data_IF_350745705478
#
_entry.id   IF_350745705478
#
_cell.length_a   1.000
_cell.length_b   1.000
_cell.length_c   1.000
_cell.angle_alpha   90.00
_cell.angle_beta   90.00
_cell.angle_gamma   90.00
#
_symmetry.space_group_name_H-M   'P 1'
#
loop_
_entity.id
_entity.type
_entity.pdbx_description
1 polymer ?
#
# COMPACT_ATOMS: atom_id res chain seq x y z
N UNK A 1 53.65 6.70 1.81
CA UNK A 1 52.40 6.83 0.39
C UNK A 1 51.70 5.71 1.41
N UNK A 2 50.81 5.91 2.27
CA UNK A 2 49.70 4.98 2.95
C UNK A 2 48.34 6.28 2.80
N UNK A 3 48.66 7.30 3.03
CA UNK A 3 47.28 8.19 3.04
C UNK A 3 46.31 8.30 1.71
N UNK A 4 47.32 8.30 0.76
CA UNK A 4 46.85 8.18 -0.46
C UNK A 4 45.47 7.07 -0.62
N UNK A 5 45.60 5.76 -0.22
CA UNK A 5 44.97 4.57 -0.21
C UNK A 5 43.45 4.84 0.37
N UNK A 6 43.83 5.48 1.34
CA UNK A 6 42.92 5.79 2.18
C UNK A 6 41.32 6.62 1.85
N UNK A 7 42.07 7.73 1.09
CA UNK A 7 41.44 8.89 0.95
C UNK A 7 40.55 8.05 -0.81
N UNK A 8 40.85 7.07 -1.48
CA UNK A 8 40.46 6.42 -2.84
C UNK A 8 39.63 5.51 -1.80
N UNK A 9 39.88 4.55 -0.83
CA UNK A 9 38.70 3.72 -0.29
C UNK A 9 37.31 4.88 -0.04
N UNK A 10 37.28 6.41 0.68
CA UNK A 10 36.16 7.01 0.81
C UNK A 10 35.73 7.57 -0.16
N UNK A 11 36.20 7.94 -1.37
CA UNK A 11 35.60 8.74 -2.39
C UNK A 11 34.89 7.16 -3.13
N UNK A 12 35.49 6.42 -3.47
CA UNK A 12 34.77 5.42 -3.45
C UNK A 12 33.10 4.73 -2.71
N UNK A 13 33.40 4.31 -1.65
CA UNK A 13 32.46 4.48 -0.57
C UNK A 13 31.34 5.45 -0.53
N UNK A 14 31.44 6.84 -1.05
CA UNK A 14 30.38 7.85 -0.98
C UNK A 14 30.02 7.76 -2.42
N UNK A 15 30.67 7.00 -3.64
CA UNK A 15 30.00 7.24 -5.10
C UNK A 15 28.66 6.00 -4.80
N UNK A 16 28.76 4.73 -4.15
CA UNK A 16 28.37 3.57 -3.59
C UNK A 16 27.04 3.36 -3.13
N UNK A 17 27.13 4.66 -2.30
CA UNK A 17 25.88 5.34 -1.32
C UNK A 17 25.16 5.79 -1.79
N UNK A 18 25.73 6.92 -2.94
CA UNK A 18 24.54 8.09 -3.78
C UNK A 18 24.07 7.16 -4.74
N UNK A 19 24.51 5.83 -5.74
CA UNK A 19 23.69 5.53 -6.29
C UNK A 19 22.91 4.13 -5.92
N UNK A 20 23.03 4.40 -4.80
CA UNK A 20 22.34 3.53 -3.87
C UNK A 20 20.66 4.01 -3.67
N UNK A 21 20.73 5.57 -3.59
CA UNK A 21 19.74 6.45 -2.84
C UNK A 21 19.07 6.92 -4.15
N UNK A 22 19.19 6.62 -5.18
CA UNK A 22 18.09 7.30 -6.36
C UNK A 22 17.74 5.74 -6.62
N UNK A 23 17.55 4.57 -6.41
CA UNK A 23 17.01 3.37 -6.86
C UNK A 23 15.64 3.38 -5.69
N UNK A 24 15.98 3.99 -4.55
CA UNK A 24 14.76 4.04 -3.28
C UNK A 24 13.90 4.99 -3.73
N UNK A 25 13.76 6.17 -4.51
CA UNK A 25 13.28 7.18 -4.77
C UNK A 25 12.06 6.95 -5.85
N UNK A 26 12.18 5.61 -6.54
CA UNK A 26 11.56 5.39 -7.97
C UNK A 26 11.11 4.08 -7.63
N UNK A 27 11.14 3.15 -6.29
CA UNK A 27 10.36 2.31 -6.13
C UNK A 27 9.01 2.91 -5.18
N UNK A 28 8.10 2.92 -6.05
CA UNK A 28 6.78 2.92 -5.74
C UNK A 28 6.47 4.12 -4.55
N UNK A 29 5.88 5.18 -4.75
CA UNK A 29 4.91 6.08 -4.07
C UNK A 29 3.66 5.39 -4.04
N UNK A 30 3.22 4.97 -2.70
CA UNK A 30 2.41 3.73 -2.19
C UNK A 30 0.51 3.82 -3.27
N UNK A 31 0.43 3.29 -3.92
CA UNK A 31 -0.96 3.75 -4.73
C UNK A 31 -1.98 3.70 -3.55
N UNK A 32 -2.24 4.51 -3.55
CA UNK A 32 -3.86 5.24 -3.24
C UNK A 32 -4.75 4.81 -3.64
N UNK A 33 -6.15 4.14 -3.06
CA UNK A 33 -7.46 4.13 -3.09
C UNK A 33 -8.52 4.39 -2.30
N UNK A 34 -9.15 4.43 -2.96
CA UNK A 34 -10.40 4.79 -2.06
C UNK A 34 -11.47 3.84 -1.38
N UNK A 35 -11.77 3.61 -0.34
CA UNK A 35 -12.16 1.78 0.22
C UNK A 35 -13.20 2.32 0.84
N UNK A 36 -13.82 1.54 -0.01
CA UNK A 36 -15.42 1.72 0.67
C UNK A 36 -15.95 0.08 1.69
N UNK A 37 -17.21 0.01 2.68
CA UNK A 37 -18.26 -0.58 2.81
C UNK A 37 -19.33 -0.95 2.16
N UNK A 38 -19.28 -2.38 1.07
CA UNK A 38 -20.31 -2.58 0.50
C UNK A 38 -21.47 -3.63 1.10
N UNK A 39 -22.50 -2.82 1.57
CA UNK A 39 -23.62 -3.59 1.73
C UNK A 39 -24.31 -4.35 0.95
N UNK A 40 -24.25 -5.75 0.96
CA UNK A 40 -25.13 -6.81 -0.02
C UNK A 40 -26.23 -6.95 0.54
N UNK A 41 -27.48 -6.98 -0.40
CA UNK A 41 -28.64 -8.18 0.02
C UNK A 41 -28.07 -9.60 -0.29
N UNK A 42 -28.72 -10.65 0.82
CA UNK A 42 -28.13 -11.94 0.37
C UNK A 42 -28.71 -12.99 -0.61
N UNK A 43 -30.51 -12.21 -0.47
CA UNK A 43 -31.52 -13.15 -1.24
C UNK A 43 -30.83 -12.84 -2.81
N UNK A 44 -30.77 -11.55 -3.02
CA UNK A 44 -30.69 -11.13 -4.34
C UNK A 44 -29.41 -10.67 -5.18
N UNK A 45 -28.21 -10.68 -3.83
CA UNK A 45 -26.88 -10.09 -4.17
C UNK A 45 -27.16 -9.03 -4.73
N UNK A 46 -27.69 -7.66 -4.62
CA UNK A 46 -27.91 -6.83 -5.15
C UNK A 46 -27.18 -6.09 -3.57
N UNK A 47 -26.60 -4.57 -4.34
CA UNK A 47 -25.82 -3.73 -3.63
C UNK A 47 -27.12 -2.72 -2.85
N UNK A 48 -26.75 -2.75 -1.52
CA UNK A 48 -27.79 -2.19 -0.83
C UNK A 48 -27.23 -0.57 -1.09
N UNK A 49 -26.14 -0.44 -0.09
CA UNK A 49 -25.48 0.58 0.57
C UNK A 49 -23.87 0.46 -0.45
N UNK A 50 -23.42 1.94 0.03
CA UNK A 50 -21.90 1.94 -0.77
C UNK A 50 -21.17 3.20 0.56
N UNK A 51 -21.17 3.00 1.57
CA UNK A 51 -21.01 3.89 3.21
C UNK A 51 -19.64 3.82 3.01
N UNK A 52 -19.07 4.75 4.43
CA UNK A 52 -17.81 5.07 4.79
C UNK A 52 -16.36 4.88 3.94
N UNK A 53 -16.54 5.43 2.99
CA UNK A 53 -14.94 6.01 2.41
C UNK A 53 -14.06 6.41 3.32
N UNK A 54 -13.05 5.63 3.24
CA UNK A 54 -11.66 6.07 4.03
C UNK A 54 -10.29 5.66 2.56
N UNK A 55 -9.86 7.07 2.39
CA UNK A 55 -8.44 6.67 1.22
C UNK A 55 -7.38 5.98 1.88
N UNK A 56 -6.49 4.81 1.54
CA UNK A 56 -5.75 3.82 2.14
C UNK A 56 -4.77 4.12 0.95
N UNK A 57 -3.42 3.58 1.25
CA UNK A 57 -2.21 3.78 0.43
C UNK A 57 -1.65 2.77 1.13
N UNK A 58 -0.76 2.15 -0.38
CA UNK A 58 0.23 0.96 0.02
C UNK A 58 -0.42 -0.27 0.44
N UNK A 59 -0.12 -0.56 1.68
CA UNK A 59 -0.05 -1.67 2.56
C UNK A 59 -1.48 -1.31 3.18
N UNK A 60 -1.58 -0.44 3.49
CA UNK A 60 -3.20 -0.47 4.12
C UNK A 60 -4.33 -0.74 2.88
N UNK A 61 -4.05 -0.56 1.31
CA UNK A 61 -5.61 -0.95 0.51
C UNK A 61 -5.51 -2.55 1.18
N UNK A 62 -4.74 -3.32 0.61
CA UNK A 62 -4.58 -5.05 0.79
C UNK A 62 -4.90 -5.38 2.38
N UNK A 63 -4.63 -4.37 3.70
CA UNK A 63 -5.05 -4.95 5.36
C UNK A 63 -6.49 -4.41 4.80
N UNK A 64 -7.14 -3.52 3.98
CA UNK A 64 -8.64 -3.41 4.12
C UNK A 64 -9.54 -4.26 3.29
N UNK A 65 -8.99 -4.74 2.81
CA UNK A 65 -9.87 -5.95 1.28
C UNK A 65 -9.57 -7.47 2.03
N UNK A 66 -8.30 -7.36 3.12
CA UNK A 66 -8.48 -8.42 3.43
C UNK A 66 -9.43 -8.83 4.96
N UNK A 67 -10.39 -7.65 5.16
CA UNK A 67 -11.23 -7.87 6.43
C UNK A 67 -12.02 -8.91 5.82
N UNK A 68 -12.44 -9.64 6.69
CA UNK A 68 -13.45 -10.92 6.86
C UNK A 68 -15.01 -9.98 6.63
N UNK A 69 -15.69 -10.79 5.58
CA UNK A 69 -16.89 -10.14 5.62
C UNK A 69 -17.46 -10.34 7.00
N UNK A 70 -18.43 -9.28 6.74
CA UNK A 70 -19.40 -9.04 7.91
C UNK A 70 -20.75 -9.74 7.64
N UNK A 71 -21.56 -10.95 8.06
CA UNK A 71 -22.65 -11.11 7.65
C UNK A 71 -23.60 -11.70 8.46
N UNK A 72 -24.51 -11.37 8.14
CA UNK A 72 -26.13 -11.24 9.08
C UNK A 72 -26.93 -11.82 8.13
N UNK A 73 -28.35 -12.34 9.07
CA UNK A 73 -29.26 -12.74 8.54
C UNK A 73 -29.92 -12.34 6.89
N UNK A 74 -29.68 -11.25 6.93
CA UNK A 74 -30.34 -10.80 5.30
C UNK A 74 -29.54 -9.99 4.73
N UNK A 75 -27.90 -9.97 5.31
CA UNK A 75 -27.31 -9.04 4.64
C UNK A 75 -25.86 -9.58 4.33
N UNK A 76 -24.98 -8.98 3.69
CA UNK A 76 -23.40 -9.32 3.64
C UNK A 76 -22.39 -8.18 3.87
N UNK A 77 -21.97 -7.55 4.73
CA UNK A 77 -20.97 -6.43 4.41
C UNK A 77 -19.53 -6.79 3.55
N UNK A 78 -18.90 -6.28 2.82
CA UNK A 78 -17.69 -6.30 1.96
C UNK A 78 -16.42 -5.29 2.28
N UNK A 79 -15.39 -5.39 2.40
CA UNK A 79 -14.49 -4.00 2.26
C UNK A 79 -13.94 -4.27 0.80
N UNK A 80 -13.87 -3.27 0.26
CA UNK A 80 -13.33 -2.86 -1.09
C UNK A 80 -12.97 -1.67 -1.35
N UNK A 81 -11.53 -1.63 -2.14
CA UNK A 81 -11.10 -0.31 -2.81
C UNK A 81 -11.37 0.14 -3.80
N UNK A 82 -11.44 1.08 -4.26
CA UNK A 82 -11.63 1.58 -6.25
C UNK A 82 -10.68 2.44 -6.07
#
# INVERSE_FOLDING_TARGET
MKTSKFIYACIILNTIIISSCDKLAEEETPVCKDCYKFKYDKATNQLITKDGLKRLCGGDVVAWENISDDVTDSTTTKYKCE
#
